data_IF_245613446842
#
_entry.id   IF_245613446842
#
_cell.length_a   1.000
_cell.length_b   1.000
_cell.length_c   1.000
_cell.angle_alpha   90.00
_cell.angle_beta   90.00
_cell.angle_gamma   90.00
#
_symmetry.space_group_name_H-M   'P 1'
#
loop_
_entity.id
_entity.type
_entity.pdbx_description
1 polymer ?
#
# COMPACT_ATOMS: atom_id res chain seq x y z
N UNK A 1 -1.11 -6.57 14.98
CA UNK A 1 -0.22 -7.34 14.35
C UNK A 1 -0.08 -7.45 13.08
N UNK A 2 -0.82 -7.90 12.16
CA UNK A 2 -0.92 -8.09 10.85
C UNK A 2 -0.57 -6.62 10.07
N UNK A 3 -1.42 -6.02 10.42
CA UNK A 3 -1.29 -4.13 9.81
C UNK A 3 0.29 -3.58 9.55
N UNK A 4 0.95 -4.05 10.93
CA UNK A 4 2.20 -3.62 11.14
C UNK A 4 3.55 -4.57 10.21
N UNK A 5 3.56 -5.93 10.27
CA UNK A 5 3.65 -6.69 9.18
C UNK A 5 3.44 -5.80 7.60
N UNK A 6 2.28 -5.53 7.29
CA UNK A 6 2.18 -5.33 5.83
C UNK A 6 2.72 -3.81 5.89
N UNK A 7 2.81 -2.95 6.73
CA UNK A 7 3.74 -2.00 6.82
C UNK A 7 4.80 -1.79 6.53
N UNK A 8 5.52 -2.85 7.06
CA UNK A 8 6.84 -3.11 6.84
C UNK A 8 7.25 -3.52 5.44
N UNK A 9 6.38 -4.13 5.07
CA UNK A 9 6.76 -5.21 3.54
C UNK A 9 6.20 -4.00 2.59
N UNK A 10 5.75 -2.69 2.63
CA UNK A 10 5.33 -1.68 2.03
C UNK A 10 6.60 -0.88 2.21
N UNK A 11 6.95 -0.74 3.26
CA UNK A 11 7.85 0.88 3.27
C UNK A 11 9.35 0.78 2.52
N UNK A 12 9.85 -0.48 2.31
CA UNK A 12 11.23 -0.30 1.18
C UNK A 12 10.49 0.43 0.22
N UNK A 13 9.66 0.52 -0.53
CA UNK A 13 9.00 0.87 -1.90
C UNK A 13 8.34 1.74 -1.89
N UNK A 14 8.40 2.62 -0.80
CA UNK A 14 7.29 4.19 -0.07
C UNK A 14 7.46 5.17 -1.62
N UNK A 15 8.63 5.04 -1.84
CA UNK A 15 9.15 6.31 -2.47
C UNK A 15 9.14 5.85 -4.11
N UNK A 16 8.56 5.06 -4.69
CA UNK A 16 8.12 4.92 -6.01
C UNK A 16 6.69 5.49 -5.96
N UNK A 17 5.83 6.27 -4.52
CA UNK A 17 4.38 6.48 -4.95
C UNK A 17 4.52 8.14 -4.34
N UNK A 18 5.55 8.65 -3.39
CA UNK A 18 5.64 9.52 -3.03
C UNK A 18 6.86 10.41 -3.39
N UNK A 19 6.71 11.52 -3.33
CA UNK A 19 8.27 12.24 -3.30
C UNK A 19 9.16 11.83 -2.60
N UNK A 20 10.79 11.61 -3.15
CA UNK A 20 11.75 11.07 -2.82
C UNK A 20 12.49 12.40 -1.87
N UNK A 21 12.92 12.38 -0.39
CA UNK A 21 13.70 13.28 -0.06
C UNK A 21 14.96 13.21 -0.58
N UNK A 22 15.31 14.25 -0.63
CA UNK A 22 17.12 14.71 -0.83
C UNK A 22 18.29 14.10 -0.79
N UNK A 23 17.50 13.19 0.50
CA UNK A 23 18.89 12.01 1.00
C UNK A 23 18.51 10.39 1.29
N UNK A 24 17.12 10.41 1.09
CA UNK A 24 16.55 9.32 1.12
C UNK A 24 15.99 8.97 -0.02
N UNK A 25 15.87 7.67 -0.61
CA UNK A 25 15.13 6.97 -1.46
C UNK A 25 14.92 5.23 -1.67
N UNK A 26 15.11 5.06 -3.10
CA UNK A 26 14.84 3.75 -2.93
C UNK A 26 16.49 2.71 -2.74
N UNK A 27 17.56 3.00 -3.12
CA UNK A 27 18.59 3.14 -2.78
C UNK A 27 18.84 2.80 -1.43
N UNK A 28 18.51 3.47 -0.37
CA UNK A 28 18.73 4.24 1.18
C UNK A 28 18.25 2.74 1.53
N UNK A 29 16.92 2.50 1.34
CA UNK A 29 15.60 1.60 1.65
C UNK A 29 16.49 0.12 1.52
N UNK A 30 16.42 -0.59 0.23
CA UNK A 30 16.65 -1.23 0.30
C UNK A 30 18.21 -1.74 0.74
N UNK A 31 18.78 -1.18 1.29
CA UNK A 31 20.20 -1.98 1.74
C UNK A 31 19.59 -2.23 3.10
N UNK A 32 20.68 -3.63 2.96
CA UNK A 32 20.44 -4.87 4.04
C UNK A 32 20.08 -4.23 5.21
N UNK A 33 21.00 -2.95 5.47
CA UNK A 33 20.59 -2.50 7.16
C UNK A 33 19.55 -1.84 7.68
N UNK A 34 19.12 -0.97 6.31
CA UNK A 34 17.93 -0.23 6.49
C UNK A 34 16.69 -0.87 7.06
N UNK A 35 16.41 -2.75 6.81
CA UNK A 35 15.37 -3.25 7.44
C UNK A 35 15.36 -3.48 9.00
N UNK A 36 16.67 -2.93 9.65
CA UNK A 36 17.09 -3.11 11.15
C UNK A 36 16.09 -1.63 11.91
N UNK A 37 16.24 -0.56 10.85
CA UNK A 37 15.98 0.92 11.27
C UNK A 37 15.01 1.75 10.36
N UNK A 38 16.04 2.27 9.25
CA UNK A 38 15.10 3.09 8.25
C UNK A 38 13.98 2.86 7.80
N UNK A 39 13.43 1.17 7.43
CA UNK A 39 12.46 0.67 6.95
C UNK A 39 11.44 0.55 7.93
N UNK A 40 11.81 -0.02 9.80
CA UNK A 40 10.81 0.17 10.31
C UNK A 40 10.28 1.83 10.89
N UNK A 41 11.14 2.74 10.59
CA UNK A 41 10.66 3.83 10.84
C UNK A 41 9.51 4.20 10.10
N UNK A 42 9.78 4.09 8.55
CA UNK A 42 8.86 4.47 7.95
C UNK A 42 7.77 3.84 7.83
N UNK A 43 7.63 2.72 8.36
CA UNK A 43 6.52 1.31 8.35
C UNK A 43 6.20 1.74 9.82
N UNK A 44 6.67 2.41 10.67
CA UNK A 44 6.03 2.78 12.07
C UNK A 44 5.04 4.17 11.14
N UNK A 45 5.31 5.10 10.77
CA UNK A 45 4.54 6.11 10.20
C UNK A 45 3.78 5.59 9.02
N UNK A 46 3.94 4.70 8.14
CA UNK A 46 2.63 4.43 7.42
C UNK A 46 1.40 3.64 8.16
N UNK A 47 2.09 3.02 9.49
CA UNK A 47 0.84 2.43 10.17
C UNK A 47 0.37 2.92 10.62
N UNK A 48 1.22 4.62 11.60
CA UNK A 48 0.10 5.53 12.25
C UNK A 48 -0.78 6.40 11.59
N UNK A 49 -0.55 6.27 9.96
CA UNK A 49 -1.23 7.27 9.30
C UNK A 49 -2.31 6.28 8.76
N UNK A 50 -1.90 5.02 8.65
CA UNK A 50 -3.37 3.86 8.57
C UNK A 50 -4.45 3.95 9.71
N UNK A 51 -3.72 3.68 10.82
CA UNK A 51 -4.69 3.93 12.21
C UNK A 51 -5.24 5.17 12.41
N UNK A 52 -4.63 5.97 12.12
CA UNK A 52 -5.36 7.29 13.05
C UNK A 52 -6.00 7.90 11.91
N UNK A 53 -5.47 8.40 10.68
CA UNK A 53 -5.74 9.00 9.61
C UNK A 53 -6.95 8.36 8.83
N UNK A 54 -6.83 7.11 8.20
CA UNK A 54 -7.04 6.33 7.06
C UNK A 54 -8.23 5.03 7.29
N UNK A 55 -8.05 4.85 8.66
CA UNK A 55 -8.73 3.79 9.30
C UNK A 55 -10.04 3.69 9.26
N UNK A 56 -10.86 4.86 9.91
CA UNK A 56 -12.19 5.17 10.19
C UNK A 56 -12.84 5.93 8.65
N UNK A 57 -12.17 6.46 8.08
CA UNK A 57 -12.97 6.82 7.21
C UNK A 57 -13.01 5.71 6.06
N UNK A 58 -11.75 4.70 5.63
CA UNK A 58 -11.96 3.08 5.15
C UNK A 58 -13.29 2.28 5.85
N UNK A 59 -13.38 2.47 6.59
CA UNK A 59 -14.23 1.83 8.00
C UNK A 59 -16.12 2.06 6.97
N UNK A 60 -16.29 3.86 7.30
CA UNK A 60 -17.14 4.15 6.84
C UNK A 60 -17.61 4.10 5.29
N UNK A 61 -16.10 3.98 4.41
CA UNK A 61 -16.63 3.80 3.29
C UNK A 61 -17.02 2.17 2.68
N UNK A 62 -16.49 1.48 3.58
CA UNK A 62 -16.89 0.01 3.54
C UNK A 62 -18.26 -0.25 3.02
N UNK A 63 -19.01 -1.14 2.36
CA UNK A 63 -20.16 -1.83 2.18
C UNK A 63 -20.61 -2.55 3.65
N UNK A 64 -21.70 -2.67 4.06
CA UNK A 64 -22.11 -2.85 5.59
C UNK A 64 -21.43 -4.33 5.58
N UNK A 65 -22.26 -5.31 4.53
CA UNK A 65 -21.48 -6.76 5.40
C UNK A 65 -19.76 -6.55 5.95
N UNK A 66 -18.80 -5.82 4.86
CA UNK A 66 -17.06 -5.85 5.63
C UNK A 66 -17.04 -4.80 6.22
N UNK A 67 -17.88 -3.78 6.70
CA UNK A 67 -17.82 -2.76 7.35
C UNK A 67 -18.19 -3.71 9.24
N UNK A 68 -19.17 -4.23 8.73
CA UNK A 68 -19.36 -5.58 10.08
C UNK A 68 -18.03 -6.50 10.64
N UNK A 69 -17.53 -6.40 9.82
CA UNK A 69 -16.25 -7.62 9.50
C UNK A 69 -14.96 -7.11 9.97
N UNK A 70 -14.29 -5.70 9.74
CA UNK A 70 -12.80 -5.70 9.75
C UNK A 70 -13.07 -4.62 11.50
N UNK A 71 -11.51 -5.31 11.92
CA UNK A 71 -11.51 -5.05 13.06
C UNK A 71 -11.04 -3.13 13.62
N UNK A 72 -11.54 -3.04 14.43
CA UNK A 72 -11.65 -1.17 14.58
C UNK A 72 -11.12 -0.65 15.38
N UNK A 73 -10.12 -2.04 16.61
CA UNK A 73 -9.25 -1.37 17.56
C UNK A 73 -7.30 -1.75 17.11
N UNK A 74 -6.81 -1.15 17.45
CA UNK A 74 -4.90 -1.78 17.05
C UNK A 74 -4.28 -1.51 18.37
N UNK A 75 -4.04 -2.45 19.11
CA UNK A 75 -3.22 -2.59 20.36
C UNK A 75 -2.23 -2.05 20.38
N UNK A 76 -1.52 -0.75 20.59
CA UNK A 76 -0.27 -0.13 20.71
C UNK A 76 0.23 -0.55 22.29
N UNK A 77 -0.39 -1.37 23.06
CA UNK A 77 0.32 -2.09 24.07
C UNK A 77 1.84 -3.01 24.08
N UNK A 78 1.76 -3.72 22.91
CA UNK A 78 2.49 -4.27 22.54
C UNK A 78 3.94 -4.08 21.29
N UNK A 79 4.27 -3.04 22.16
CA UNK A 79 5.45 -1.88 21.12
C UNK A 79 6.52 -2.95 20.74
N UNK A 80 6.53 -3.93 21.46
CA UNK A 80 7.60 -4.99 21.05
C UNK A 80 7.62 -5.97 19.39
N UNK A 81 5.78 -6.33 19.70
CA UNK A 81 5.76 -7.19 18.57
C UNK A 81 5.10 -6.12 17.26
N UNK A 82 5.16 -4.92 17.66
CA UNK A 82 4.99 -3.80 16.60
C UNK A 82 6.16 -4.26 15.50
N UNK A 83 7.05 -3.22 16.34
CA UNK A 83 8.36 -3.44 15.97
C UNK A 83 8.89 -4.80 15.14
N UNK A 84 8.59 -5.78 15.82
CA UNK A 84 9.17 -7.38 14.98
C UNK A 84 8.56 -7.19 13.87
N UNK A 85 7.11 -7.11 14.17
CA UNK A 85 6.70 -7.10 13.12
C UNK A 85 7.00 -6.43 11.16
N UNK A 86 7.20 -4.76 12.17
CA UNK A 86 7.93 -4.05 10.99
C UNK A 86 8.83 -4.46 10.53
N UNK A 87 9.64 -5.15 11.12
CA UNK A 87 11.34 -5.77 10.96
C UNK A 87 10.98 -6.75 10.29
N UNK A 88 10.11 -7.98 10.45
CA UNK A 88 10.14 -8.80 9.44
C UNK A 88 9.52 -8.62 8.38
N UNK A 89 8.72 -7.50 8.02
CA UNK A 89 7.75 -7.35 7.08
C UNK A 89 8.83 -6.41 5.88
N UNK A 90 9.44 -6.12 6.27
CA UNK A 90 11.15 -5.46 5.52
C UNK A 90 11.97 -6.33 5.16
N UNK A 91 12.32 -7.15 6.15
CA UNK A 91 13.10 -8.20 6.32
C UNK A 91 12.92 -9.04 4.36
N UNK A 92 11.40 -9.96 4.70
CA UNK A 92 11.37 -10.48 3.33
C UNK A 92 10.98 -9.72 2.60
N UNK A 93 11.10 -8.32 2.22
CA UNK A 93 10.91 -7.55 0.88
C UNK A 93 11.99 -7.49 0.40
N UNK A 94 13.28 -6.63 1.62
CA UNK A 94 14.16 -6.49 0.88
C UNK A 94 15.01 -7.64 0.41
N UNK A 95 14.53 -8.84 1.56
CA UNK A 95 15.37 -10.39 1.12
C UNK A 95 14.90 -10.84 -0.14
N UNK A 96 13.81 -10.92 -0.36
CA UNK A 96 12.89 -11.61 -1.51
C UNK A 96 13.75 -10.80 -2.93
N UNK A 97 13.64 -9.26 -2.43
CA UNK A 97 14.35 -8.73 -3.79
C UNK A 97 15.74 -8.94 -4.13
N UNK A 98 16.47 -8.96 -2.91
CA UNK A 98 17.80 -8.78 -3.07
C UNK A 98 18.21 -10.57 -3.71
N UNK A 99 16.63 -11.66 -2.96
CA UNK A 99 17.43 -12.58 -3.75
C UNK A 99 16.67 -12.97 -5.60
N UNK A 100 15.60 -12.13 -5.63
CA UNK A 100 15.29 -12.14 -7.01
C UNK A 100 16.17 -10.89 -8.34
N UNK A 101 16.71 -9.99 -7.79
CA UNK A 101 17.30 -9.11 -8.47
C UNK A 101 18.54 -9.16 -9.39
N UNK A 102 18.75 -8.79 -10.40
CA UNK A 102 19.86 -9.11 -11.16
C UNK A 102 21.12 -8.74 -10.43
N UNK A 103 21.40 -7.56 -9.68
CA UNK A 103 22.50 -7.18 -8.78
C UNK A 103 22.74 -8.31 -7.51
N UNK A 104 21.94 -8.93 -6.88
CA UNK A 104 22.10 -9.59 -5.71
C UNK A 104 21.99 -10.23 -5.79
N UNK A 105 21.44 -11.70 -6.67
CA UNK A 105 20.92 -12.85 -6.35
C UNK A 105 21.73 -13.57 -7.59
N UNK A 106 21.70 -15.01 -7.55
CA UNK A 106 22.86 -15.94 -8.48
C UNK A 106 22.62 -15.98 -9.85
N UNK A 107 24.14 -15.80 -10.53
CA UNK A 107 24.00 -15.53 -12.07
C UNK A 107 23.56 -16.34 -12.77
N UNK A 108 22.45 -17.20 -12.71
CA UNK A 108 21.27 -17.89 -13.53
C UNK A 108 20.18 -16.82 -13.58
N UNK A 109 19.94 -15.71 -12.60
CA UNK A 109 18.56 -14.94 -12.71
C UNK A 109 18.79 -14.35 -13.79
N UNK A 110 19.89 -13.69 -13.92
CA UNK A 110 20.14 -12.78 -15.33
C UNK A 110 20.06 -13.74 -16.94
N UNK A 111 19.85 -15.11 -17.00
CA UNK A 111 19.56 -15.58 -18.05
C UNK A 111 18.48 -15.79 -18.87
N UNK A 112 18.94 -15.03 -20.10
CA UNK A 112 17.48 -14.94 -21.27
C UNK A 112 16.70 -15.62 -21.04
N UNK A 113 15.30 -15.18 -21.10
CA UNK A 113 14.39 -16.41 -21.55
C UNK A 113 13.69 -16.33 -22.57
N UNK A 114 13.26 -14.89 -22.93
CA UNK A 114 12.45 -14.55 -24.06
C UNK A 114 12.50 -12.52 -24.10
N UNK A 115 12.60 -11.89 -25.30
CA UNK A 115 13.35 -10.33 -24.96
C UNK A 115 12.47 -9.64 -24.38
N UNK A 116 13.36 -9.55 -23.23
CA UNK A 116 13.21 -8.20 -22.07
C UNK A 116 12.65 -9.08 -21.22
N UNK A 117 12.96 -10.16 -20.71
CA UNK A 117 12.87 -11.44 -19.67
C UNK A 117 13.49 -12.82 -19.13
N UNK A 118 14.03 -11.75 -18.18
CA UNK A 118 15.09 -12.79 -17.59
C UNK A 118 14.37 -14.05 -16.72
N UNK A 119 14.99 -14.89 -16.00
CA UNK A 119 14.57 -16.11 -15.06
C UNK A 119 14.45 -14.88 -13.62
N UNK A 120 14.95 -14.10 -13.63
CA UNK A 120 14.82 -12.74 -12.13
C UNK A 120 13.19 -12.87 -12.33
N UNK A 121 13.33 -11.89 -13.64
CA UNK A 121 11.94 -11.55 -13.63
C UNK A 121 10.84 -12.46 -13.68
N UNK A 122 10.94 -13.78 -14.54
CA UNK A 122 10.05 -14.72 -14.03
C UNK A 122 9.57 -15.00 -13.22
N UNK A 123 10.27 -15.46 -11.91
CA UNK A 123 10.79 -15.83 -10.28
C UNK A 123 9.57 -14.05 -9.95
N UNK A 124 9.95 -13.15 -10.25
CA UNK A 124 9.11 -12.14 -9.55
C UNK A 124 7.47 -12.31 -9.75
N UNK A 125 7.51 -12.35 -11.73
CA UNK A 125 6.08 -12.29 -11.86
C UNK A 125 5.24 -13.81 -11.33
N UNK A 126 5.91 -14.89 -10.92
CA UNK A 126 5.35 -15.96 -10.85
C UNK A 126 4.91 -15.68 -9.13
N UNK A 127 5.71 -15.05 -8.44
CA UNK A 127 5.94 -14.63 -7.12
C UNK A 127 4.71 -14.12 -6.76
N UNK A 128 4.37 -13.14 -7.36
CA UNK A 128 3.27 -12.04 -7.82
C UNK A 128 1.82 -12.68 -7.80
N UNK A 129 1.98 -13.33 -8.83
CA UNK A 129 0.59 -14.43 -8.93
C UNK A 129 0.37 -15.07 -7.62
N UNK A 130 1.39 -16.03 -7.14
CA UNK A 130 1.13 -17.14 -6.17
C UNK A 130 0.66 -16.43 -5.10
N UNK A 131 1.56 -15.15 -4.63
CA UNK A 131 1.03 -14.52 -3.24
C UNK A 131 -0.67 -13.43 -3.58
N UNK A 132 -0.89 -13.11 -4.43
CA UNK A 132 -1.84 -12.63 -4.80
C UNK A 132 -2.92 -13.67 -4.69
N UNK A 133 -2.66 -14.87 -4.95
CA UNK A 133 -3.40 -16.29 -5.03
C UNK A 133 -3.97 -16.84 -3.56
N UNK A 134 -2.57 -16.46 -2.60
CA UNK A 134 -2.38 -16.81 -0.97
C UNK A 134 -3.40 -15.81 -0.28
N UNK A 135 -2.96 -14.70 -0.76
CA UNK A 135 -3.99 -13.55 -0.16
C UNK A 135 -5.05 -13.27 -0.51
N UNK A 136 -5.70 -14.17 -1.64
CA UNK A 136 -6.74 -14.00 -1.98
C UNK A 136 -7.66 -15.08 -1.08
N UNK A 137 -7.34 -15.84 -1.31
CA UNK A 137 -7.44 -17.49 -0.33
C UNK A 137 -7.85 -16.83 1.21
N UNK A 138 -6.75 -16.42 1.69
CA UNK A 138 -6.73 -16.20 2.95
C UNK A 138 -7.73 -15.19 3.29
N UNK A 139 -8.04 -13.87 2.80
CA UNK A 139 -9.08 -12.99 2.63
C UNK A 139 -10.50 -13.83 2.32
N UNK A 140 -10.62 -14.65 1.37
CA UNK A 140 -11.75 -15.03 1.49
C UNK A 140 -12.01 -16.22 2.93
N UNK A 141 -11.19 -16.64 3.29
CA UNK A 141 -11.35 -17.13 4.58
C UNK A 141 -11.52 -16.80 5.62
N UNK A 142 -10.70 -15.68 5.80
CA UNK A 142 -11.33 -14.57 6.80
C UNK A 142 -12.85 -13.74 6.83
N UNK A 143 -12.91 -13.59 5.52
CA UNK A 143 -14.35 -13.02 5.24
C UNK A 143 -15.47 -14.26 5.87
N UNK A 144 -15.30 -15.28 5.68
CA UNK A 144 -16.52 -16.20 5.93
C UNK A 144 -16.47 -16.47 7.67
N UNK A 145 -15.16 -16.52 8.01
CA UNK A 145 -14.80 -16.70 9.55
C UNK A 145 -15.57 -15.43 10.42
N UNK A 146 -14.52 -14.46 9.99
CA UNK A 146 -14.87 -13.29 10.57
C UNK A 146 -15.97 -13.33 11.31
N UNK A 147 -15.85 -12.85 12.77
CA UNK A 147 -17.38 -12.47 13.57
C UNK A 147 -17.80 -10.80 13.09
N UNK A 148 -19.36 -10.96 13.05
CA UNK A 148 -19.67 -9.63 12.57
C UNK A 148 -20.13 -8.76 13.96
N UNK A 149 -19.91 -7.88 13.98
CA UNK A 149 -20.51 -6.70 14.55
C UNK A 149 -21.39 -5.65 13.88
N UNK A 150 -22.61 -5.10 14.37
CA UNK A 150 -23.22 -4.04 13.75
C UNK A 150 -22.52 -2.97 13.58
N UNK A 151 -22.28 -3.06 11.57
CA UNK A 151 -21.74 -2.09 10.69
C UNK A 151 -21.71 -0.69 11.31
N UNK A 152 -21.00 0.35 11.27
CA UNK A 152 -21.40 1.75 11.17
C UNK A 152 -21.96 2.00 10.72
N UNK A 153 -23.09 3.28 11.11
CA UNK A 153 -23.72 4.03 9.93
C UNK A 153 -22.98 4.56 8.92
N UNK A 154 -22.76 3.87 7.34
CA UNK A 154 -22.02 4.43 6.17
C UNK A 154 -22.22 5.74 5.93
N UNK A 155 -21.52 5.93 5.07
CA UNK A 155 -21.71 7.33 4.29
C UNK A 155 -22.64 7.04 3.19
N UNK A 156 -23.13 8.73 3.25
CA UNK A 156 -24.42 8.99 1.95
C UNK A 156 -23.71 8.76 0.57
N UNK A 157 -22.54 10.12 0.65
CA UNK A 157 -21.81 10.00 -1.02
C UNK A 157 -20.71 8.73 -1.32
N UNK A 158 -21.13 7.60 -1.22
CA UNK A 158 -19.84 6.26 -1.10
C UNK A 158 -19.66 6.31 -2.70
N UNK A 159 -20.77 6.20 -4.01
CA UNK A 159 -20.32 6.24 -5.28
C UNK A 159 -19.47 8.14 -5.32
N UNK A 160 -19.79 9.19 -4.78
CA UNK A 160 -19.12 10.08 -5.50
C UNK A 160 -17.44 9.50 -4.95
N UNK A 161 -17.33 9.86 -3.42
CA UNK A 161 -16.05 9.34 -3.24
C UNK A 161 -15.19 8.47 -4.13
N UNK A 162 -15.96 7.31 -4.12
CA UNK A 162 -15.43 6.15 -5.30
C UNK A 162 -15.19 7.01 -7.01
N UNK A 163 -15.83 7.41 -7.43
CA UNK A 163 -15.61 8.54 -8.75
C UNK A 163 -14.50 9.27 -8.10
N UNK A 164 -14.44 10.51 -6.72
CA UNK A 164 -13.29 10.81 -6.80
C UNK A 164 -12.06 10.22 -6.62
N UNK A 165 -12.16 9.16 -6.06
CA UNK A 165 -10.73 8.31 -5.86
C UNK A 165 -10.11 7.57 -7.14
N UNK A 166 -11.26 7.14 -8.10
CA UNK A 166 -11.19 7.21 -9.51
C UNK A 166 -10.70 7.51 -10.40
N UNK A 167 -11.01 9.04 -10.06
CA UNK A 167 -10.54 10.34 -10.50
C UNK A 167 -9.02 10.62 -10.59
N UNK A 168 -8.94 10.60 -9.15
CA UNK A 168 -7.61 10.68 -8.95
C UNK A 168 -6.52 9.63 -9.00
N UNK A 169 -6.98 8.20 -9.39
CA UNK A 169 -5.81 7.49 -10.02
C UNK A 169 -5.75 7.80 -11.65
N UNK A 170 -6.61 8.12 -12.47
CA UNK A 170 -6.80 8.38 -13.66
C UNK A 170 -6.05 9.75 -14.02
N UNK A 171 -5.66 10.46 -13.19
CA UNK A 171 -5.65 12.01 -13.44
C UNK A 171 -4.02 11.67 -13.08
N UNK A 172 -3.50 10.92 -12.01
CA UNK A 172 -1.99 10.62 -11.53
C UNK A 172 -1.20 9.70 -12.38
N UNK A 173 -1.72 8.68 -13.34
CA UNK A 173 -1.47 8.05 -14.44
C UNK A 173 -1.26 8.87 -15.16
N UNK A 174 -2.15 9.26 -15.80
CA UNK A 174 -1.92 10.39 -17.17
C UNK A 174 -0.83 11.68 -16.57
N UNK A 175 -0.68 11.81 -15.70
CA UNK A 175 0.34 13.51 -15.44
C UNK A 175 1.63 12.54 -15.91
N UNK A 176 0.85 11.77 -15.18
CA UNK A 176 3.21 11.07 -15.20
C UNK A 176 3.51 10.24 -17.14
N UNK A 177 2.57 9.75 -17.27
CA UNK A 177 2.58 8.97 -18.79
C UNK A 177 2.72 10.16 -19.97
N UNK A 178 1.55 11.17 -19.80
CA UNK A 178 1.68 12.11 -20.88
C UNK A 178 2.81 12.64 -21.33
N UNK A 179 3.64 13.33 -20.56
CA UNK A 179 4.89 14.26 -20.82
C UNK A 179 5.60 13.31 -21.38
N UNK A 180 6.18 12.08 -20.81
CA UNK A 180 7.16 10.81 -21.06
C UNK A 180 6.39 10.34 -22.78
N UNK A 181 5.48 9.95 -23.01
CA UNK A 181 4.80 9.93 -24.27
C UNK A 181 5.00 11.21 -25.63
N UNK A 182 5.25 12.31 -24.96
CA UNK A 182 5.23 13.44 -25.90
C UNK A 182 6.49 13.95 -25.76
N UNK A 183 7.38 13.19 -25.29
CA UNK A 183 8.93 14.07 -25.08
C UNK A 183 9.72 13.47 -24.61
N UNK A 184 9.90 11.61 -24.82
CA UNK A 184 10.81 10.73 -24.75
C UNK A 184 12.15 11.18 -26.02
N UNK A 185 13.19 10.86 -24.80
CA UNK A 185 14.35 9.93 -26.32
C UNK A 185 14.11 9.03 -27.04
N UNK A 186 14.88 9.05 -28.05
CA UNK A 186 14.56 7.62 -28.97
C UNK A 186 15.20 6.42 -28.35
N UNK A 187 13.86 5.42 -28.22
CA UNK A 187 13.99 4.11 -27.62
C UNK A 187 13.40 2.98 -28.36
N UNK A 188 13.55 1.76 -28.32
CA UNK A 188 13.04 0.64 -29.12
C UNK A 188 11.41 0.96 -28.73
N UNK A 189 10.40 0.30 -29.49
CA UNK A 189 9.15 0.33 -29.30
C UNK A 189 8.55 -0.40 -27.70
N UNK A 190 9.51 -1.39 -27.55
CA UNK A 190 9.21 -2.52 -26.01
C UNK A 190 9.86 -1.27 -25.08
N UNK A 191 10.73 -0.41 -24.82
CA UNK A 191 11.22 0.56 -23.60
C UNK A 191 11.03 1.45 -23.74
N UNK A 192 9.53 2.01 -25.05
CA UNK A 192 8.54 2.94 -24.47
C UNK A 192 7.79 2.55 -23.78
N UNK A 193 6.79 1.09 -24.29
CA UNK A 193 5.84 0.41 -23.91
C UNK A 193 5.95 0.28 -22.03
N UNK A 194 7.29 -0.32 -21.99
CA UNK A 194 7.95 -0.56 -20.58
C UNK A 194 7.75 0.56 -19.45
N UNK A 195 8.16 1.90 -20.26
CA UNK A 195 8.46 3.09 -19.13
C UNK A 195 6.92 3.63 -19.58
N UNK A 196 6.13 3.84 -20.41
CA UNK A 196 4.97 3.65 -20.23
C UNK A 196 4.20 3.49 -19.18
N UNK A 197 4.26 1.89 -19.23
CA UNK A 197 3.39 0.92 -17.79
C UNK A 197 3.92 1.43 -16.96
N UNK A 198 5.09 1.26 -16.75
CA UNK A 198 5.39 1.50 -15.10
C UNK A 198 5.22 2.92 -14.96
N UNK A 199 5.31 4.60 -15.42
CA UNK A 199 5.03 5.32 -15.52
C UNK A 199 3.46 5.99 -15.13
N UNK A 200 2.52 4.92 -16.12
CA UNK A 200 0.97 4.90 -15.90
C UNK A 200 0.48 4.11 -14.63
N UNK A 201 1.56 3.22 -14.17
CA UNK A 201 1.01 2.44 -12.85
C UNK A 201 1.68 3.34 -11.79
N UNK A 202 2.71 3.65 -11.39
CA UNK A 202 3.37 4.65 -10.34
C UNK A 202 2.62 5.57 -10.18
N UNK A 203 2.07 6.77 -11.31
CA UNK A 203 1.48 7.72 -11.18
C UNK A 203 -0.17 7.69 -10.80
N UNK A 204 -0.79 6.58 -10.89
CA UNK A 204 -2.05 6.02 -10.85
C UNK A 204 -2.12 5.99 -9.27
N UNK A 205 -0.89 5.19 -9.05
CA UNK A 205 -1.10 4.89 -7.34
C UNK A 205 -0.52 6.02 -6.29
N UNK A 206 -0.12 7.21 -6.89
CA UNK A 206 0.47 8.73 -6.48
C UNK A 206 -0.46 9.43 -6.90
N UNK A 207 -1.52 8.93 -7.68
CA UNK A 207 -2.69 9.65 -7.60
C UNK A 207 -3.80 9.18 -6.66
N UNK A 208 -3.72 8.17 -6.29
CA UNK A 208 -5.04 6.88 -5.80
C UNK A 208 -4.51 8.14 -4.06
N UNK A 209 -3.35 7.91 -3.52
CA UNK A 209 -2.95 8.47 -2.57
C UNK A 209 -3.16 9.65 -1.80
N UNK A 210 -2.87 10.41 -3.28
CA UNK A 210 -3.30 12.23 -2.79
C UNK A 210 -5.14 12.36 -2.35
N UNK A 211 -5.98 11.31 -3.92
CA UNK A 211 -6.92 11.16 -3.51
C UNK A 211 -7.55 10.84 -1.82
N UNK A 212 -6.72 9.54 -1.74
CA UNK A 212 -7.30 8.80 -0.64
C UNK A 212 -6.93 9.77 0.76
N UNK A 213 -5.68 10.62 0.90
CA UNK A 213 -5.33 11.11 1.63
C UNK A 213 -6.72 12.53 1.92
N UNK A 214 -6.86 13.39 0.83
CA UNK A 214 -8.34 14.31 0.72
C UNK A 214 -9.30 14.06 0.91
N UNK A 215 -9.41 12.55 0.70
CA UNK A 215 -10.90 12.33 1.20
C UNK A 215 -10.69 11.90 3.03
N UNK A 216 -9.81 11.48 3.25
CA UNK A 216 -9.72 11.22 4.63
C UNK A 216 -9.77 12.70 5.56
N UNK A 217 -8.96 13.04 4.92
CA UNK A 217 -8.95 14.89 6.06
C UNK A 217 -10.07 15.43 5.47
N UNK A 218 -10.94 15.35 4.62
CA UNK A 218 -12.38 15.85 4.60
C UNK A 218 -13.34 15.21 5.60
N UNK A 219 -13.07 14.22 5.49
CA UNK A 219 -13.94 12.68 6.27
C UNK A 219 -13.57 13.32 8.00
N UNK A 220 -12.45 13.46 8.29
CA UNK A 220 -12.19 13.89 9.61
C UNK A 220 -12.99 15.28 10.17
N UNK A 221 -12.68 16.32 8.82
CA UNK A 221 -13.23 17.82 8.95
C UNK A 221 -14.83 17.41 9.05
N UNK A 222 -15.79 16.90 8.85
CA UNK A 222 -16.87 16.65 8.32
C UNK A 222 -17.49 15.74 9.38
N UNK A 223 -16.91 14.89 9.86
CA UNK A 223 -17.39 13.62 10.88
C UNK A 223 -16.93 13.29 12.10
N UNK A 224 -15.69 14.11 12.34
CA UNK A 224 -14.62 13.77 13.08
C UNK A 224 -15.46 14.03 14.45
N UNK A 225 -16.42 15.06 14.70
CA UNK A 225 -17.00 15.88 15.65
C UNK A 225 -18.23 14.65 16.11
N UNK A 226 -18.66 14.35 15.19
CA UNK A 226 -20.17 13.41 15.17
C UNK A 226 -19.78 12.15 15.87
N UNK A 227 -18.24 11.52 15.61
CA UNK A 227 -17.76 10.26 16.26
C UNK A 227 -17.30 10.72 17.60
N UNK A 228 -16.61 11.48 17.74
CA UNK A 228 -16.23 11.97 18.78
C UNK A 228 -17.29 11.81 20.10
N UNK A 229 -18.65 12.62 19.56
CA UNK A 229 -19.63 12.81 20.52
C UNK A 229 -20.39 11.93 20.65
N UNK A 230 -20.74 10.61 19.69
CA UNK A 230 -21.26 9.27 20.10
C UNK A 230 -20.61 8.65 20.51
N UNK A 231 -19.32 8.50 20.25
CA UNK A 231 -18.26 7.90 21.73
C UNK A 231 -18.40 8.42 23.06
N UNK A 232 -18.71 9.12 23.11
CA UNK A 232 -18.98 10.12 25.06
C UNK A 232 -20.13 9.91 25.16
N UNK A 233 -21.43 9.63 24.61
CA UNK A 233 -22.30 8.50 24.96
C UNK A 233 -23.24 7.88 25.12
N UNK A 234 -22.30 6.66 24.09
CA UNK A 234 -22.94 5.50 24.73
C UNK A 234 -21.47 4.73 25.20
N UNK A 235 -20.72 5.37 25.36
CA UNK A 235 -19.01 4.42 25.90
C UNK A 235 -18.92 4.70 24.18
N UNK A 236 -17.35 4.92 23.58
CA UNK A 236 -16.90 4.51 22.69
C UNK A 236 -17.47 3.27 21.87
N UNK A 237 -18.20 3.35 20.52
CA UNK A 237 -18.47 2.97 19.74
C UNK A 237 -17.26 1.89 19.34
N UNK A 238 -16.35 2.15 19.71
CA UNK A 238 -14.70 1.48 19.64
C UNK A 238 -14.36 0.99 20.68
N UNK A 239 -15.06 1.39 22.09
CA UNK A 239 -14.55 0.66 23.39
C UNK A 239 -15.23 -0.43 23.83
#
# INVERSE_FOLDING_TARGET
MPSALVAGSVAPDVFWFVPRLHSVGLTETHEFTAVLWLDPLIALVLLAVFQVLLKRPLLALAPGPLAGRLPRRFDWRKPGWIALSLVLGAATHVGWDAFTHESGGPAFLRTPLVTGVDVGRLIQLISTIVGAAILAWWLWRWYRTAPVTPAPSGIRHRKTVAAFLAAGTLTGGLLEALPFLAHHDPMTRADVAGNATYLLVTGACSGFVVALVLYALAWHARYGALYTKRATSEGDPLD
#
